data_IF_932055749375
#
_entry.id   IF_932055749375
#
_cell.length_a   1.000
_cell.length_b   1.000
_cell.length_c   1.000
_cell.angle_alpha   90.00
_cell.angle_beta   90.00
_cell.angle_gamma   90.00
#
_symmetry.space_group_name_H-M   'P 1'
#
loop_
_entity.id
_entity.type
_entity.pdbx_description
1 polymer ?
#
# COMPACT_ATOMS: atom_id res chain seq x y z
N UNK A 1 -14.33 -23.04 -33.88
CA UNK A 1 -13.16 -23.25 -33.96
C UNK A 1 -13.05 -24.43 -32.62
N UNK A 2 -12.74 -25.60 -33.02
CA UNK A 2 -12.35 -26.82 -31.56
C UNK A 2 -11.90 -26.39 -30.08
N UNK A 3 -11.97 -26.28 -29.53
CA UNK A 3 -11.47 -25.08 -28.41
C UNK A 3 -10.79 -26.97 -27.62
N UNK A 4 -8.91 -26.30 -27.98
CA UNK A 4 -7.98 -27.49 -27.68
C UNK A 4 -8.24 -27.59 -25.97
N UNK A 5 -8.15 -28.97 -25.55
CA UNK A 5 -8.82 -29.66 -24.49
C UNK A 5 -7.88 -29.04 -23.28
N UNK A 6 -6.65 -29.11 -23.47
CA UNK A 6 -6.02 -28.02 -22.43
C UNK A 6 -6.68 -26.74 -22.18
N UNK A 7 -6.82 -26.16 -23.10
CA UNK A 7 -7.39 -24.70 -23.11
C UNK A 7 -8.60 -24.83 -22.50
N UNK A 8 -9.00 -25.50 -22.16
CA UNK A 8 -10.89 -26.18 -21.47
C UNK A 8 -10.25 -26.26 -19.80
N UNK A 9 -9.04 -27.19 -20.03
CA UNK A 9 -8.79 -27.48 -18.96
C UNK A 9 -7.98 -26.36 -17.81
N UNK A 10 -6.88 -25.63 -18.48
CA UNK A 10 -6.18 -24.23 -17.92
C UNK A 10 -7.48 -23.18 -17.67
N UNK A 11 -8.79 -22.95 -18.16
CA UNK A 11 -9.89 -22.29 -17.10
C UNK A 11 -10.38 -22.73 -16.67
N UNK A 12 -10.94 -24.12 -16.63
CA UNK A 12 -11.41 -24.31 -15.33
C UNK A 12 -10.79 -24.72 -13.92
N UNK A 13 -9.20 -24.63 -14.19
CA UNK A 13 -8.45 -24.99 -12.66
C UNK A 13 -7.93 -23.42 -12.42
N UNK A 14 -8.54 -22.08 -13.61
CA UNK A 14 -8.29 -20.69 -13.37
C UNK A 14 -6.83 -20.21 -13.34
N UNK A 15 -5.91 -21.19 -14.69
CA UNK A 15 -4.92 -20.97 -14.85
C UNK A 15 -4.95 -20.00 -16.26
N UNK A 16 -5.48 -18.58 -16.21
CA UNK A 16 -5.91 -17.94 -17.37
C UNK A 16 -5.15 -17.00 -18.54
N UNK A 17 -3.53 -17.46 -17.25
CA UNK A 17 -2.73 -16.41 -18.34
C UNK A 17 -1.93 -17.42 -18.99
N UNK A 18 -1.96 -19.03 -18.17
CA UNK A 18 -1.50 -19.92 -19.15
C UNK A 18 -2.19 -20.09 -20.04
N UNK A 19 -3.80 -20.27 -20.29
CA UNK A 19 -4.40 -20.35 -21.33
C UNK A 19 -4.64 -19.01 -22.24
N UNK A 20 -4.11 -17.75 -22.04
CA UNK A 20 -4.04 -16.69 -23.08
C UNK A 20 -2.32 -16.60 -23.27
N UNK A 21 -1.34 -16.99 -22.60
CA UNK A 21 -0.20 -17.59 -23.63
C UNK A 21 0.03 -18.51 -24.34
N UNK A 22 -0.56 -19.86 -23.88
CA UNK A 22 -1.08 -21.20 -24.66
C UNK A 22 -1.53 -20.83 -26.33
N UNK A 23 -2.54 -19.25 -26.44
CA UNK A 23 -2.85 -19.49 -27.61
C UNK A 23 -1.88 -18.16 -28.38
N UNK A 24 -1.00 -17.60 -27.69
CA UNK A 24 -0.29 -16.37 -27.95
C UNK A 24 0.95 -17.45 -28.43
N UNK A 25 1.44 -18.31 -28.31
CA UNK A 25 2.72 -18.86 -28.08
C UNK A 25 2.38 -20.26 -29.26
N UNK A 26 1.52 -20.61 -29.61
CA UNK A 26 0.55 -21.49 -30.66
C UNK A 26 0.88 -20.69 -32.02
N UNK A 27 0.91 -19.47 -32.08
CA UNK A 27 0.57 -18.65 -33.27
C UNK A 27 2.39 -18.08 -33.93
N UNK A 28 3.28 -18.26 -32.74
CA UNK A 28 4.75 -17.87 -33.24
C UNK A 28 5.21 -19.20 -33.78
N UNK A 29 5.57 -18.91 -34.82
CA UNK A 29 6.93 -19.83 -35.73
C UNK A 29 8.10 -19.88 -34.93
N UNK A 30 8.45 -18.87 -34.17
CA UNK A 30 9.80 -18.86 -33.21
C UNK A 30 9.42 -19.73 -32.06
N UNK A 31 8.88 -20.22 -31.53
CA UNK A 31 8.53 -21.09 -30.30
C UNK A 31 8.42 -23.01 -31.25
N UNK A 32 8.38 -23.07 -32.29
CA UNK A 32 8.55 -24.39 -32.82
C UNK A 32 9.86 -24.70 -32.58
N UNK A 33 10.91 -24.30 -31.80
CA UNK A 33 11.96 -24.34 -31.73
C UNK A 33 12.30 -25.43 -29.75
N UNK A 34 11.43 -24.90 -29.36
CA UNK A 34 11.73 -24.54 -28.06
C UNK A 34 11.21 -26.24 -27.46
N UNK A 35 12.47 -26.66 -26.44
CA UNK A 35 11.73 -27.18 -25.37
C UNK A 35 10.45 -27.66 -25.30
N UNK A 36 10.55 -28.73 -24.19
CA UNK A 36 9.31 -28.96 -23.37
C UNK A 36 9.06 -27.82 -22.23
N UNK A 37 10.36 -28.03 -21.53
CA UNK A 37 10.48 -27.02 -20.14
C UNK A 37 10.85 -26.06 -20.75
N UNK A 38 11.14 -24.86 -21.09
CA UNK A 38 10.80 -23.60 -22.24
C UNK A 38 9.61 -23.21 -22.43
N UNK A 39 8.79 -24.22 -22.89
CA UNK A 39 7.66 -23.98 -23.59
C UNK A 39 6.54 -23.61 -22.18
N UNK A 40 6.97 -24.75 -21.39
CA UNK A 40 5.80 -24.60 -20.03
C UNK A 40 6.30 -23.61 -18.53
N UNK A 41 7.94 -23.26 -19.08
CA UNK A 41 7.97 -22.20 -18.27
C UNK A 41 7.67 -21.08 -18.94
N UNK A 42 7.55 -20.44 -19.63
CA UNK A 42 6.63 -19.23 -21.05
C UNK A 42 5.61 -19.04 -20.27
N UNK A 43 4.74 -20.17 -20.41
CA UNK A 43 3.09 -20.00 -20.00
C UNK A 43 3.24 -19.95 -18.23
N UNK A 44 3.93 -20.77 -17.57
CA UNK A 44 3.97 -20.18 -15.40
C UNK A 44 4.57 -18.93 -15.81
N UNK A 45 5.32 -17.99 -16.35
CA UNK A 45 5.61 -17.07 -16.25
C UNK A 45 4.39 -15.74 -16.92
N UNK A 46 3.90 -16.44 -18.29
CA UNK A 46 2.09 -15.62 -18.19
C UNK A 46 1.62 -15.90 -16.51
N UNK A 47 1.18 -16.70 -16.16
CA UNK A 47 0.27 -17.08 -14.92
C UNK A 47 0.55 -16.58 -14.21
N UNK A 48 1.75 -16.43 -13.73
CA UNK A 48 2.28 -15.18 -12.58
C UNK A 48 2.87 -14.19 -12.73
N UNK A 49 2.87 -13.50 -13.93
CA UNK A 49 2.39 -12.15 -14.65
C UNK A 49 1.13 -11.02 -14.26
N UNK A 50 0.11 -12.58 -15.08
CA UNK A 50 -1.26 -12.24 -14.63
C UNK A 50 -2.07 -11.84 -13.11
N UNK A 51 -1.14 -13.02 -12.27
CA UNK A 51 -1.46 -13.21 -10.84
C UNK A 51 -0.97 -12.23 -10.61
N UNK A 52 0.20 -12.03 -10.24
CA UNK A 52 0.78 -10.14 -9.85
C UNK A 52 -0.21 -8.85 -10.21
N UNK A 53 -0.21 -8.82 -11.43
CA UNK A 53 -0.99 -8.04 -11.79
C UNK A 53 -2.55 -7.87 -11.45
N UNK A 54 -3.19 -8.89 -11.26
CA UNK A 54 -4.43 -8.67 -10.34
C UNK A 54 -3.86 -8.77 -8.72
N UNK A 55 -3.29 -8.96 -8.17
CA UNK A 55 -3.15 -8.80 -6.71
C UNK A 55 -2.68 -7.47 -6.54
N UNK A 56 -2.07 -6.48 -7.14
CA UNK A 56 -1.32 -5.41 -7.41
C UNK A 56 -2.40 -4.35 -7.66
N UNK A 57 -3.44 -4.53 -8.73
CA UNK A 57 -4.50 -3.53 -9.13
C UNK A 57 -5.86 -3.75 -7.66
N UNK A 58 -5.82 -5.54 -7.01
CA UNK A 58 -6.44 -4.91 -6.13
C UNK A 58 -5.94 -4.61 -4.71
N UNK A 59 -4.93 -4.43 -4.79
CA UNK A 59 -4.55 -3.79 -3.26
C UNK A 59 -3.92 -2.45 -3.77
N UNK A 60 -3.76 -1.72 -4.61
CA UNK A 60 -3.81 -0.59 -5.19
C UNK A 60 -5.19 0.07 -5.04
N UNK A 61 -6.54 -0.78 -5.72
CA UNK A 61 -8.03 -0.19 -5.41
C UNK A 61 -8.16 -0.18 -3.49
N UNK A 62 -7.77 -1.58 -2.81
CA UNK A 62 -7.92 -1.34 -1.78
C UNK A 62 -7.10 0.02 -1.02
N UNK A 63 -6.38 0.53 -1.12
CA UNK A 63 -5.34 1.37 -0.71
C UNK A 63 -5.92 2.23 -0.77
N UNK A 64 -6.75 2.92 -1.43
CA UNK A 64 -7.67 4.58 -2.11
C UNK A 64 -6.51 5.53 -1.66
N UNK A 65 -5.23 5.47 -2.24
CA UNK A 65 -4.45 6.03 -2.47
C UNK A 65 -4.87 7.77 -3.03
N UNK A 66 -4.92 8.83 -2.31
CA UNK A 66 -5.66 10.08 -2.79
C UNK A 66 -4.39 10.55 -4.11
N UNK A 67 -3.48 10.23 -4.27
CA UNK A 67 -2.54 10.72 -5.56
C UNK A 67 -2.03 9.38 -6.25
N UNK A 68 -1.77 9.20 -7.56
CA UNK A 68 -1.60 8.83 -8.42
C UNK A 68 -0.13 9.13 -8.44
N UNK A 69 0.67 8.95 -7.52
CA UNK A 69 2.16 8.88 -7.40
C UNK A 69 2.77 7.74 -7.60
N UNK A 70 3.95 8.16 -8.33
CA UNK A 70 5.05 6.48 -8.86
C UNK A 70 6.48 7.12 -8.06
N UNK A 71 7.33 6.17 -7.73
CA UNK A 71 8.56 6.64 -7.03
C UNK A 71 9.45 6.78 -8.20
N UNK A 72 9.28 6.67 -9.46
CA UNK A 72 10.15 6.89 -11.12
C UNK A 72 9.74 8.48 -11.25
N UNK A 73 8.44 9.11 -10.39
CA UNK A 73 8.28 10.41 -11.04
C UNK A 73 8.48 11.44 -9.54
N UNK A 74 9.88 11.07 -8.87
CA UNK A 74 10.08 11.57 -7.54
C UNK A 74 11.42 13.02 -8.69
N UNK A 75 10.86 14.01 -8.03
CA UNK A 75 10.70 15.03 -8.29
C UNK A 75 12.09 14.86 -7.09
N UNK A 76 13.77 15.11 -7.86
CA UNK A 76 15.44 15.42 -6.53
C UNK A 76 15.09 16.96 -7.01
N UNK A 77 14.73 17.47 -7.92
CA UNK A 77 15.45 18.98 -7.94
C UNK A 77 14.87 19.85 -7.62
N UNK A 78 13.43 19.41 -6.53
CA UNK A 78 12.84 20.46 -5.59
C UNK A 78 13.60 20.71 -4.50
N UNK A 79 14.21 22.01 -4.24
CA UNK A 79 14.96 21.87 -2.77
C UNK A 79 13.65 21.70 -1.39
N UNK A 80 13.57 20.70 -1.48
CA UNK A 80 12.76 19.96 -0.53
C UNK A 80 13.30 19.26 0.90
N UNK A 81 15.10 19.41 0.54
CA UNK A 81 15.97 18.35 1.47
C UNK A 81 15.69 16.66 1.20
N UNK A 82 15.38 16.65 0.39
CA UNK A 82 15.08 14.89 0.22
C UNK A 82 16.37 14.21 -0.01
N UNK A 83 16.81 13.30 0.70
CA UNK A 83 17.18 12.53 0.28
C UNK A 83 17.31 11.77 -0.62
N UNK A 84 17.98 11.63 -2.27
CA UNK A 84 17.39 10.61 -2.86
C UNK A 84 18.37 9.30 -2.60
N UNK A 85 19.10 8.80 -2.26
CA UNK A 85 19.63 7.22 -2.14
C UNK A 85 18.74 6.82 -0.30
N UNK A 86 18.51 7.74 0.20
CA UNK A 86 18.00 7.50 1.33
C UNK A 86 16.14 6.76 0.74
N UNK A 87 15.66 7.91 -0.15
CA UNK A 87 14.30 6.99 -0.51
C UNK A 87 14.13 6.28 -1.50
N UNK A 88 15.38 5.85 -2.24
CA UNK A 88 15.80 4.74 -2.89
C UNK A 88 15.82 3.90 -2.35
N UNK A 89 16.21 3.61 -0.82
CA UNK A 89 16.13 2.75 -0.19
C UNK A 89 15.06 2.60 0.22
N UNK A 90 13.95 3.39 1.13
CA UNK A 90 12.62 2.95 1.39
C UNK A 90 11.81 2.70 0.20
N UNK A 91 12.43 2.83 -0.72
CA UNK A 91 11.20 1.72 -2.13
C UNK A 91 11.64 0.76 -2.23
N UNK A 92 12.47 0.18 -1.44
CA UNK A 92 12.86 -1.18 -1.39
C UNK A 92 11.69 -1.96 -0.50
N UNK A 93 10.80 -0.93 0.04
CA UNK A 93 10.15 -1.55 1.26
C UNK A 93 10.14 -2.56 2.43
N UNK A 94 11.57 -2.80 2.23
CA UNK A 94 11.98 -3.42 3.33
C UNK A 94 11.99 -2.95 4.93
N UNK A 95 11.73 -1.55 5.08
CA UNK A 95 11.48 -1.00 6.34
C UNK A 95 10.07 -1.47 6.73
N UNK A 96 9.04 -1.23 5.50
CA UNK A 96 7.88 -2.46 5.94
C UNK A 96 7.91 -3.43 6.72
N UNK A 97 8.53 -4.20 6.11
CA UNK A 97 8.88 -5.77 6.49
C UNK A 97 9.09 -5.88 8.08
N UNK A 98 10.21 -4.96 7.89
CA UNK A 98 11.32 -4.96 9.24
C UNK A 98 10.14 -4.15 10.43
N UNK A 99 8.98 -3.69 9.84
CA UNK A 99 7.90 -3.01 10.76
C UNK A 99 7.95 -1.68 11.85
N UNK A 100 9.34 -1.15 10.50
CA UNK A 100 9.62 0.30 11.06
C UNK A 100 8.61 1.45 10.50
N UNK A 101 8.40 2.26 11.22
CA UNK A 101 7.62 3.83 11.25
C UNK A 101 8.02 4.59 10.35
N UNK A 102 7.41 4.93 9.66
CA UNK A 102 8.10 6.38 8.76
C UNK A 102 7.86 7.92 9.03
N UNK A 103 8.33 8.82 9.45
CA UNK A 103 7.38 9.90 9.60
C UNK A 103 7.88 10.92 8.10
N UNK A 104 7.17 11.54 7.76
CA UNK A 104 7.57 12.24 6.33
C UNK A 104 6.88 13.96 7.03
N UNK A 105 7.59 15.08 7.74
CA UNK A 105 7.89 15.77 7.81
C UNK A 105 8.40 17.50 7.23
N UNK A 106 7.53 18.32 7.27
CA UNK A 106 7.77 19.62 6.43
C UNK A 106 6.71 20.46 5.90
N UNK A 107 7.24 21.77 5.40
CA UNK A 107 6.19 22.58 5.51
C UNK A 107 4.86 22.50 4.58
N UNK A 108 4.08 22.94 4.46
CA UNK A 108 2.88 22.92 3.53
C UNK A 108 3.37 23.02 1.85
N UNK A 109 2.62 22.43 0.85
CA UNK A 109 2.89 21.99 -0.57
C UNK A 109 4.13 21.75 -0.80
N UNK A 110 5.17 20.92 0.13
CA UNK A 110 6.10 20.11 -0.43
C UNK A 110 6.34 18.81 -0.56
N UNK A 111 5.06 18.33 -1.26
CA UNK A 111 5.00 16.68 -1.80
C UNK A 111 4.57 15.86 -0.85
N UNK A 112 4.86 16.12 0.65
CA UNK A 112 4.79 15.17 1.80
C UNK A 112 3.47 13.88 1.49
N UNK A 113 1.95 14.56 1.36
CA UNK A 113 1.31 13.45 0.93
C UNK A 113 1.59 12.51 -0.39
N UNK A 114 2.44 13.17 -1.42
CA UNK A 114 2.11 12.57 -2.62
C UNK A 114 3.84 11.37 -2.62
N UNK A 115 4.97 11.87 -1.92
CA UNK A 115 6.01 11.11 -1.35
C UNK A 115 5.11 9.33 -0.44
N UNK A 116 4.41 10.22 0.36
CA UNK A 116 3.61 9.07 0.90
C UNK A 116 3.09 8.09 0.41
N UNK A 117 2.65 8.68 -0.98
CA UNK A 117 1.09 7.79 -2.01
C UNK A 117 2.41 6.88 -2.95
N UNK A 118 3.66 7.80 -3.02
CA UNK A 118 4.26 6.91 -3.87
C UNK A 118 5.08 6.04 -3.42
N UNK A 119 5.16 5.88 -1.99
CA UNK A 119 5.90 4.71 -1.31
C UNK A 119 4.70 3.60 -0.47
N UNK A 120 3.37 3.75 -0.94
CA UNK A 120 2.03 2.97 -0.55
C UNK A 120 1.87 2.53 -1.89
N UNK A 121 1.95 3.04 -3.04
CA UNK A 121 1.92 2.41 -4.58
C UNK A 121 2.92 1.41 -4.66
N UNK A 122 4.54 1.60 -4.73
CA UNK A 122 5.25 0.97 -4.64
C UNK A 122 5.06 -0.52 -3.37
N UNK A 123 4.44 -0.27 -2.29
CA UNK A 123 4.00 -1.05 -1.61
C UNK A 123 3.54 -1.82 -1.98
N UNK A 124 2.55 -1.72 -2.82
CA UNK A 124 1.38 -2.39 -3.20
C UNK A 124 2.27 -2.78 -4.46
N UNK A 125 3.12 -3.09 -5.38
CA UNK A 125 3.49 -3.49 -5.96
C UNK A 125 4.88 -4.73 -5.67
N UNK A 126 5.20 -4.62 -4.69
CA UNK A 126 5.55 -5.28 -3.52
C UNK A 126 4.90 -6.39 -3.03
N UNK A 127 3.61 -6.47 -3.48
CA UNK A 127 2.54 -7.28 -2.62
C UNK A 127 2.33 -6.99 -1.46
N UNK A 128 2.84 -6.16 -0.69
CA UNK A 128 2.10 -5.79 0.77
C UNK A 128 0.68 -4.52 0.41
N UNK A 129 -0.06 -4.80 1.36
CA UNK A 129 -1.37 -4.53 1.83
C UNK A 129 -1.45 -2.80 2.22
N UNK A 130 -1.49 -2.03 1.65
CA UNK A 130 -1.45 -0.81 1.87
C UNK A 130 -3.09 -0.33 2.20
N UNK A 131 -3.08 0.71 3.38
CA UNK A 131 -4.44 1.56 3.26
C UNK A 131 -4.28 2.76 3.84
N UNK A 132 -4.73 4.00 2.89
CA UNK A 132 -4.28 5.30 2.89
C UNK A 132 -5.83 6.24 3.74
N UNK A 133 -4.95 7.00 4.68
CA UNK A 133 -6.37 7.99 5.52
C UNK A 133 -5.85 9.13 5.75
N UNK A 134 -6.63 9.76 5.32
CA UNK A 134 -6.56 11.42 5.97
C UNK A 134 -6.65 11.79 7.60
N UNK A 135 -6.12 12.13 8.27
CA UNK A 135 -6.51 11.85 9.98
C UNK A 135 -7.64 12.71 9.73
N UNK A 136 -8.19 13.45 9.67
CA UNK A 136 -9.45 14.33 9.97
C UNK A 136 -10.38 13.31 9.49
N UNK A 137 -10.30 12.71 8.20
CA UNK A 137 -11.70 11.78 8.17
C UNK A 137 -11.35 10.52 8.33
N UNK A 138 -10.38 10.25 9.19
CA UNK A 138 -10.32 8.53 9.93
C UNK A 138 -11.49 8.95 10.77
N UNK A 139 -10.60 9.88 12.25
CA UNK A 139 -11.60 10.62 13.24
C UNK A 139 -13.44 10.57 12.67
N UNK A 140 -13.78 11.07 11.68
CA UNK A 140 -15.17 11.43 11.22
C UNK A 140 -15.70 9.69 10.92
N UNK A 141 -14.66 8.98 10.32
CA UNK A 141 -15.23 7.86 10.03
C UNK A 141 -15.62 7.05 11.40
N UNK A 142 -14.45 6.69 12.15
CA UNK A 142 -14.64 6.11 13.59
C UNK A 142 -15.54 6.63 14.51
N UNK A 143 -16.11 7.97 14.36
CA UNK A 143 -17.02 7.87 14.81
C UNK A 143 -18.24 7.62 15.04
N UNK A 144 -18.35 8.08 13.19
CA UNK A 144 -19.66 7.61 12.86
C UNK A 144 -19.82 5.74 12.98
N UNK A 145 -18.46 5.29 12.76
CA UNK A 145 -18.20 3.39 12.84
C UNK A 145 -18.31 2.99 14.65
N UNK A 146 -18.51 3.75 15.50
CA UNK A 146 -19.09 3.56 17.06
C UNK A 146 -20.56 3.99 16.74
N UNK A 147 -21.11 4.75 16.30
CA UNK A 147 -22.61 5.09 16.01
C UNK A 147 -23.50 3.77 15.61
N UNK A 148 -23.00 3.16 14.33
CA UNK A 148 -23.57 2.43 13.93
C UNK A 148 -22.94 0.66 14.29
N UNK A 149 -21.90 0.86 15.07
CA UNK A 149 -21.67 -0.58 16.13
C UNK A 149 -20.47 -1.42 15.03
N UNK A 150 -20.05 -0.79 14.07
CA UNK A 150 -18.93 -0.77 13.10
C UNK A 150 -17.29 -0.70 13.52
N UNK A 151 -16.94 -0.08 14.69
CA UNK A 151 -15.70 0.21 14.87
C UNK A 151 -14.73 -0.52 15.29
N UNK A 152 -15.24 -1.74 16.19
CA UNK A 152 -13.91 -2.45 16.09
C UNK A 152 -14.24 -3.69 15.00
N UNK A 153 -14.80 -3.14 13.92
CA UNK A 153 -14.37 -4.19 12.51
C UNK A 153 -13.67 -3.30 11.66
N UNK A 154 -13.66 -1.86 11.89
CA UNK A 154 -12.90 -0.70 11.09
C UNK A 154 -11.53 -0.52 11.62
N UNK A 155 -11.43 -0.54 12.94
CA UNK A 155 -10.01 -0.86 13.29
C UNK A 155 -9.15 -2.18 13.04
N UNK A 156 -9.91 -2.88 13.42
CA UNK A 156 -9.17 -4.72 12.47
C UNK A 156 -8.74 -4.70 11.28
N UNK A 157 -9.56 -3.89 10.48
CA UNK A 157 -9.26 -3.36 9.42
C UNK A 157 -7.74 -2.57 8.75
N UNK A 158 -7.99 -1.45 9.81
CA UNK A 158 -6.71 -0.77 9.50
C UNK A 158 -5.39 -1.26 10.47
N UNK A 159 -5.81 -2.37 11.31
CA UNK A 159 -4.76 -3.20 12.15
C UNK A 159 -4.22 -4.43 11.02
N UNK A 160 -4.76 -5.17 10.36
CA UNK A 160 -4.49 -5.95 9.38
C UNK A 160 -3.46 -5.35 8.29
N UNK A 161 -3.62 -4.33 7.70
CA UNK A 161 -2.62 -3.68 6.22
C UNK A 161 -1.37 -4.13 6.74
N UNK A 162 -0.15 -4.64 5.91
CA UNK A 162 1.17 -4.26 6.01
C UNK A 162 1.38 -2.83 6.34
N UNK A 163 0.87 -2.24 5.41
CA UNK A 163 1.53 -0.43 5.32
C UNK A 163 0.18 0.36 5.93
N UNK A 164 0.20 1.09 6.50
CA UNK A 164 -1.25 2.22 6.64
C UNK A 164 -0.08 3.34 6.34
N UNK A 165 -1.25 4.57 5.65
CA UNK A 165 -1.02 5.80 5.78
C UNK A 165 -1.60 7.24 6.73
N UNK A 166 -1.22 7.52 7.45
CA UNK A 166 -1.83 8.76 8.26
C UNK A 166 -1.20 10.10 8.01
N UNK A 167 -2.14 10.94 6.85
CA UNK A 167 -1.50 11.48 6.04
C UNK A 167 -2.15 12.89 6.57
N UNK A 168 -2.06 13.93 6.70
CA UNK A 168 -2.25 15.54 7.19
C UNK A 168 -2.55 15.53 8.65
N UNK A 169 -1.89 15.02 9.51
CA UNK A 169 -1.41 14.94 11.01
C UNK A 169 -1.49 16.16 11.81
N UNK A 170 -1.84 16.33 12.53
CA UNK A 170 -1.97 17.48 13.64
C UNK A 170 -1.84 18.95 13.26
N UNK A 171 -2.85 19.10 12.31
CA UNK A 171 -3.50 21.15 12.31
C UNK A 171 -4.18 20.90 13.32
N UNK A 172 -5.15 20.21 14.40
CA UNK A 172 -6.18 20.86 15.48
C UNK A 172 -5.51 19.92 16.77
N UNK A 173 -5.63 19.91 17.64
CA UNK A 173 -5.55 19.26 18.83
C UNK A 173 -6.86 18.20 19.15
N UNK A 174 -6.55 17.11 19.39
CA UNK A 174 -7.61 15.49 19.53
C UNK A 174 -8.57 16.28 20.55
N UNK A 175 -9.93 15.52 20.00
CA UNK A 175 -10.57 15.49 21.61
C UNK A 175 -10.41 13.95 22.04
N UNK A 176 -10.82 13.70 23.46
CA UNK A 176 -10.86 12.77 23.90
C UNK A 176 -11.03 11.40 23.22
N UNK A 177 -11.99 11.89 22.57
CA UNK A 177 -12.07 10.58 21.59
C UNK A 177 -11.19 9.96 20.55
N UNK A 178 -10.93 11.09 19.78
CA UNK A 178 -9.84 10.92 19.10
C UNK A 178 -8.54 10.32 18.90
N UNK A 179 -8.26 10.85 20.84
CA UNK A 179 -6.94 10.39 21.25
C UNK A 179 -6.91 9.16 21.37
N UNK A 180 -8.15 8.58 21.55
CA UNK A 180 -8.53 7.12 22.53
C UNK A 180 -8.44 6.18 20.81
N UNK A 181 -8.93 6.75 19.14
CA UNK A 181 -9.33 6.42 18.54
C UNK A 181 -7.73 5.85 18.19
N UNK A 182 -6.58 6.93 18.29
CA UNK A 182 -5.29 7.52 17.76
C UNK A 182 -4.25 6.22 18.09
N UNK A 183 -4.95 5.81 19.48
CA UNK A 183 -4.04 5.04 20.48
C UNK A 183 -4.32 3.72 20.25
N UNK A 184 -5.67 3.40 20.06
CA UNK A 184 -5.78 2.11 19.93
C UNK A 184 -4.87 1.89 18.17
N UNK A 185 -5.62 2.86 17.47
CA UNK A 185 -4.66 2.08 16.01
C UNK A 185 -3.10 1.66 16.18
N UNK A 186 -2.36 2.94 17.56
CA UNK A 186 -0.99 2.85 17.03
C UNK A 186 -1.05 1.85 18.05
N UNK A 187 -1.12 1.40 18.98
CA UNK A 187 -1.26 0.10 19.90
C UNK A 187 -1.32 -1.21 19.11
N UNK A 188 -2.56 -1.39 18.28
CA UNK A 188 -2.82 -2.19 18.09
C UNK A 188 -1.63 -2.79 16.19
N UNK A 189 -0.79 -1.81 16.36
CA UNK A 189 0.03 -1.84 14.89
C UNK A 189 1.42 -1.78 15.74
N UNK A 190 1.88 -1.66 16.64
CA UNK A 190 2.95 -1.10 17.64
C UNK A 190 3.75 -2.62 17.36
N UNK A 191 5.30 -2.44 16.86
CA UNK A 191 6.16 -3.91 16.46
C UNK A 191 5.40 -4.62 15.70
N UNK A 192 4.11 -4.49 15.11
CA UNK A 192 3.36 -5.40 14.32
C UNK A 192 3.51 -5.14 12.84
N UNK A 193 3.27 -3.40 12.53
CA UNK A 193 2.68 -3.14 11.12
C UNK A 193 3.69 -1.85 10.95
N UNK A 194 3.92 -1.35 9.85
CA UNK A 194 4.24 -0.39 9.40
C UNK A 194 3.01 0.62 9.59
N UNK A 195 3.65 1.81 9.86
CA UNK A 195 3.08 3.29 9.80
C UNK A 195 3.70 4.46 8.86
N UNK A 196 2.95 4.88 7.80
CA UNK A 196 3.62 6.26 7.42
C UNK A 196 2.58 7.53 8.45
N UNK A 197 3.30 8.48 8.53
CA UNK A 197 2.41 9.92 8.80
C UNK A 197 3.20 10.95 8.47
N UNK A 198 2.15 11.39 7.67
CA UNK A 198 3.02 12.75 7.32
C UNK A 198 2.14 13.61 8.05
N UNK A 199 2.49 15.14 8.26
CA UNK A 199 2.51 16.20 9.29
C UNK A 199 3.15 17.33 8.42
N UNK A 200 2.54 18.23 9.11
CA UNK A 200 3.21 19.92 8.93
C UNK A 200 3.84 20.30 10.28
N UNK A 201 3.24 19.99 11.25
CA UNK A 201 3.43 19.78 12.49
C UNK A 201 4.99 19.51 13.17
N UNK A 202 5.94 20.58 13.37
CA UNK A 202 7.37 19.55 14.15
C UNK A 202 7.03 18.87 15.07
N UNK A 203 7.91 17.90 15.27
CA UNK A 203 7.49 16.47 16.12
C UNK A 203 7.07 16.93 17.49
N UNK A 204 8.20 18.06 17.99
CA UNK A 204 8.49 18.49 19.24
C UNK A 204 6.77 19.01 19.94
N UNK A 205 5.79 19.21 18.82
CA UNK A 205 4.10 19.84 19.11
C UNK A 205 3.69 18.92 19.49
N UNK A 206 3.92 17.50 19.02
CA UNK A 206 2.67 16.40 18.59
C UNK A 206 2.47 16.27 20.20
N UNK A 207 2.84 16.48 21.02
CA UNK A 207 2.40 15.73 23.01
C UNK A 207 1.15 17.16 22.92
N UNK A 208 1.34 18.25 22.74
CA UNK A 208 0.64 19.34 22.73
C UNK A 208 -0.83 19.14 22.06
N UNK A 209 -0.50 18.45 20.83
CA UNK A 209 -1.91 18.17 19.65
C UNK A 209 -2.88 17.05 20.52
N UNK A 210 -2.30 15.58 20.76
CA UNK A 210 -2.54 14.47 21.41
C UNK A 210 -3.19 15.54 22.51
N UNK A 211 -3.10 16.22 23.24
CA UNK A 211 -2.96 16.68 24.76
C UNK A 211 -2.54 16.46 25.68
N UNK A 212 -1.90 16.27 26.17
CA UNK A 212 -1.49 15.64 28.47
C UNK A 212 -2.86 14.67 28.19
N UNK A 213 -2.55 13.30 28.21
CA UNK A 213 -2.78 12.62 29.72
C UNK A 213 -1.34 12.13 30.07
N UNK A 214 -1.23 12.34 31.03
CA UNK A 214 -0.51 11.91 32.22
C UNK A 214 -0.54 10.68 31.79
N UNK A 215 -0.04 9.61 31.11
CA UNK A 215 -0.39 8.15 31.65
C UNK A 215 0.47 8.10 33.13
N UNK A 216 -0.11 8.25 34.04
CA UNK A 216 0.30 7.42 35.11
C UNK A 216 -0.31 6.41 35.31
#
# INVERSE_FOLDING_TARGET
MLTHPTLDLLQKLGLHGMAKGFRELERQPEVAGLEHGEWLALLLEHEATLRRQKRFESRARAAKLRQSASIEDVDYRAARGLDRALFLKLAGCDWVRARHNLLITGPCGVGKSWLACALGQKACREDLSTAYHRVPRLFSTLAMARADGRYARTLRQIAKVDLLILDDWGPETLTADQRRDLLEIVDDRHEMRSVIITSQVPIEQWYEIIGDSTIS
#
